data_IF_705252328117
#
_entry.id   IF_705252328117
#
_cell.length_a   1.000
_cell.length_b   1.000
_cell.length_c   1.000
_cell.angle_alpha   90.00
_cell.angle_beta   90.00
_cell.angle_gamma   90.00
#
_symmetry.space_group_name_H-M   'P 1'
#
loop_
_entity.id
_entity.type
_entity.pdbx_description
1 polymer ?
#
# COMPACT_ATOMS: atom_id res chain seq x y z
N UNK A 1 -15.44 -10.06 1.09
CA UNK A 1 -16.05 -10.05 -0.42
C UNK A 1 -15.28 -10.78 -1.44
N UNK A 2 -15.67 -11.50 -1.95
CA UNK A 2 -14.36 -12.16 -2.74
C UNK A 2 -13.99 -11.44 -4.14
N UNK A 3 -13.13 -10.97 -4.61
CA UNK A 3 -12.72 -10.22 -5.47
C UNK A 3 -12.87 -10.72 -7.14
N UNK A 4 -13.26 -9.90 -7.89
CA UNK A 4 -13.71 -10.41 -9.51
C UNK A 4 -12.43 -10.56 -10.15
N UNK A 5 -11.51 -11.67 -10.20
CA UNK A 5 -10.59 -12.36 -10.73
C UNK A 5 -10.16 -11.01 -11.90
N UNK A 6 -11.01 -11.13 -13.05
CA UNK A 6 -10.98 -10.22 -14.18
C UNK A 6 -10.44 -8.83 -13.91
N UNK A 7 -11.66 -8.58 -12.72
CA UNK A 7 -11.06 -6.68 -12.60
C UNK A 7 -9.55 -6.73 -11.40
N UNK A 8 -9.48 -7.83 -10.94
CA UNK A 8 -8.19 -7.85 -10.58
C UNK A 8 -6.75 -7.66 -11.24
N UNK A 9 -7.13 -8.54 -12.27
CA UNK A 9 -5.84 -9.06 -13.38
C UNK A 9 -5.52 -7.28 -14.09
N UNK A 10 -6.95 -6.65 -14.36
CA UNK A 10 -6.93 -4.97 -15.09
C UNK A 10 -6.07 -4.39 -14.14
N UNK A 11 -6.44 -4.09 -13.11
CA UNK A 11 -5.54 -3.52 -12.11
C UNK A 11 -4.19 -3.68 -11.50
N UNK A 12 -4.26 -5.18 -11.71
CA UNK A 12 -2.72 -5.29 -11.57
C UNK A 12 -1.78 -4.82 -12.86
N UNK A 13 -2.47 -5.35 -13.89
CA UNK A 13 -1.65 -4.37 -15.09
C UNK A 13 -1.58 -2.99 -15.15
N UNK A 14 -2.73 -2.17 -14.47
CA UNK A 14 -2.72 -1.15 -14.76
C UNK A 14 -1.12 -0.65 -13.50
N UNK A 15 -0.90 -1.39 -12.16
CA UNK A 15 -0.18 -1.14 -11.41
C UNK A 15 1.74 -1.10 -12.16
N UNK A 16 1.86 -2.43 -12.96
CA UNK A 16 2.49 -3.13 -13.49
C UNK A 16 3.10 -1.73 -14.42
N UNK A 17 2.38 -1.06 -15.00
CA UNK A 17 2.42 -0.24 -15.92
C UNK A 17 2.82 1.16 -15.25
N UNK A 18 2.94 1.31 -13.56
CA UNK A 18 2.88 2.64 -13.19
C UNK A 18 2.17 3.36 -12.67
N UNK A 19 0.99 2.40 -12.62
CA UNK A 19 -0.03 3.38 -12.60
C UNK A 19 -0.75 3.67 -11.29
N UNK A 20 -1.07 4.10 -10.35
CA UNK A 20 -2.09 4.45 -9.07
C UNK A 20 -2.99 4.09 -8.93
N UNK A 21 -3.23 3.49 -7.81
CA UNK A 21 -4.86 2.36 -7.60
C UNK A 21 -5.11 3.84 -5.99
N UNK A 22 -6.71 3.66 -6.02
CA UNK A 22 -7.16 3.50 -4.55
C UNK A 22 -8.27 2.42 -4.17
N UNK A 23 -7.68 1.92 -3.34
CA UNK A 23 -8.30 0.54 -3.17
C UNK A 23 -8.56 0.67 -1.37
N UNK A 24 -10.18 0.01 -1.00
CA UNK A 24 -10.02 -0.07 0.49
C UNK A 24 -9.21 -0.80 1.41
N UNK A 25 -8.78 -0.29 2.39
CA UNK A 25 -8.28 -1.15 3.93
C UNK A 25 -9.17 -1.87 4.71
N UNK A 26 -8.67 -2.28 6.13
CA UNK A 26 -9.42 -2.43 7.18
C UNK A 26 -10.12 -1.15 7.92
N UNK A 27 -9.40 0.01 7.05
CA UNK A 27 -10.03 1.32 8.56
C UNK A 27 -10.16 2.24 7.06
N UNK A 28 -9.59 3.23 6.63
CA UNK A 28 -9.93 4.14 5.23
C UNK A 28 -9.42 3.48 4.17
N UNK A 29 -9.78 3.97 3.04
CA UNK A 29 -9.10 3.82 1.52
C UNK A 29 -7.60 4.77 1.50
N UNK A 30 -7.30 3.84 0.19
CA UNK A 30 -5.39 4.24 0.40
C UNK A 30 -5.40 4.41 -0.93
N UNK A 31 -4.34 4.93 -1.06
CA UNK A 31 -3.60 5.15 -2.32
C UNK A 31 -2.07 4.22 -2.70
N UNK A 32 -1.83 3.29 -3.59
CA UNK A 32 -1.21 2.95 -3.16
C UNK A 32 -0.44 2.44 -5.18
N UNK A 33 0.75 2.09 -5.30
CA UNK A 33 1.64 1.67 -6.53
C UNK A 33 2.33 0.27 -6.09
N UNK A 34 2.66 -0.28 -7.40
CA UNK A 34 4.23 -1.29 -7.46
C UNK A 34 5.32 -0.54 -6.55
N UNK A 35 5.24 -0.88 -5.23
CA UNK A 35 6.40 -0.34 -4.98
C UNK A 35 7.58 -0.75 -5.32
N UNK A 36 7.74 -1.18 -5.86
CA UNK A 36 9.49 -1.58 -6.83
C UNK A 36 9.37 -0.91 -8.10
N UNK A 37 8.29 -0.46 -8.83
CA UNK A 37 8.63 1.04 -9.46
C UNK A 37 8.47 2.63 -9.13
N UNK A 38 9.82 2.65 -9.36
CA UNK A 38 11.02 3.75 -8.77
C UNK A 38 9.53 4.57 -9.38
N UNK A 39 9.07 5.17 -10.53
CA UNK A 39 8.97 6.35 -11.33
C UNK A 39 7.26 6.12 -10.55
N UNK A 40 6.77 5.08 -10.79
CA UNK A 40 5.31 5.37 -9.26
C UNK A 40 5.16 5.71 -8.42
N UNK A 41 6.38 5.06 -7.37
CA UNK A 41 6.99 5.42 -6.35
C UNK A 41 6.78 6.95 -6.42
N UNK A 42 7.37 7.85 -7.09
CA UNK A 42 7.73 9.11 -7.05
C UNK A 42 6.50 10.01 -7.68
N UNK A 43 5.82 9.27 -8.38
CA UNK A 43 4.56 9.82 -8.56
C UNK A 43 3.54 10.03 -7.36
N UNK A 44 3.20 8.84 -6.67
CA UNK A 44 2.69 9.07 -5.47
C UNK A 44 2.91 9.88 -4.62
N UNK A 45 4.17 9.59 -4.09
CA UNK A 45 4.89 10.90 -3.15
C UNK A 45 4.33 12.64 -3.23
N UNK A 46 4.89 12.70 -5.50
CA UNK A 46 4.52 13.88 -5.33
C UNK A 46 2.94 13.90 -5.52
N UNK A 47 1.84 13.49 -5.53
CA UNK A 47 0.57 13.72 -5.62
C UNK A 47 0.15 13.68 -4.05
N UNK A 48 1.01 13.29 -3.12
CA UNK A 48 0.65 13.34 -1.51
C UNK A 48 1.68 14.06 -1.24
N UNK A 49 2.12 15.13 -1.46
CA UNK A 49 3.40 16.06 -0.94
C UNK A 49 4.20 15.56 -0.55
N UNK A 50 4.94 14.54 -0.08
CA UNK A 50 5.47 13.54 0.76
C UNK A 50 7.01 13.56 0.01
N UNK A 51 7.52 13.78 0.54
CA UNK A 51 9.19 14.06 0.62
C UNK A 51 10.07 12.26 0.51
N UNK A 52 10.00 11.40 -0.32
CA UNK A 52 10.59 10.29 -0.26
C UNK A 52 11.62 9.72 0.57
N UNK A 53 12.54 11.19 0.80
CA UNK A 53 13.61 10.53 1.48
C UNK A 53 13.22 11.06 3.09
N UNK A 54 11.93 12.10 3.23
CA UNK A 54 11.77 12.17 4.81
C UNK A 54 11.11 11.96 5.34
N UNK A 55 9.93 11.10 4.44
CA UNK A 55 9.08 10.59 5.35
C UNK A 55 8.97 8.81 5.56
N UNK A 56 8.00 8.63 6.29
CA UNK A 56 7.82 7.14 6.31
C UNK A 56 7.54 6.60 5.71
N UNK A 57 8.05 5.46 4.64
CA UNK A 57 7.17 4.73 3.56
C UNK A 57 6.59 3.22 4.52
N UNK A 58 5.30 2.78 3.99
CA UNK A 58 4.54 1.86 4.05
C UNK A 58 4.56 0.84 3.58
N UNK A 59 5.08 -0.20 3.12
CA UNK A 59 4.61 -1.32 1.73
C UNK A 59 3.82 -2.31 2.55
N UNK A 60 2.87 -2.65 1.49
CA UNK A 60 2.11 -4.38 1.72
C UNK A 60 2.76 -5.20 1.45
N UNK A 61 2.55 -6.38 1.83
CA UNK A 61 3.37 -7.51 1.29
C UNK A 61 2.10 -8.67 1.97
N UNK A 62 1.72 -9.91 1.01
CA UNK A 62 1.02 -10.68 1.05
C UNK A 62 1.01 -11.40 2.31
N UNK A 63 2.30 -12.19 2.84
CA UNK A 63 2.56 -12.67 3.74
C UNK A 63 3.83 -12.54 4.39
N UNK A 64 4.61 -12.88 5.65
CA UNK A 64 5.57 -12.90 5.65
C UNK A 64 7.21 -13.76 5.13
N UNK A 65 6.79 -14.23 4.27
CA UNK A 65 7.49 -15.33 3.50
C UNK A 65 8.74 -14.79 3.00
N UNK A 66 8.48 -13.58 2.18
CA UNK A 66 9.28 -13.16 1.44
C UNK A 66 9.90 -11.73 2.39
N UNK A 67 9.95 -11.61 3.51
CA UNK A 67 9.98 -10.34 4.51
C UNK A 67 11.25 -9.89 4.25
N UNK A 68 12.42 -10.96 4.40
CA UNK A 68 13.64 -10.53 4.60
C UNK A 68 14.10 -9.72 3.25
N UNK A 69 13.64 -9.68 2.18
CA UNK A 69 13.71 -9.60 0.69
C UNK A 69 13.80 -7.07 0.85
N UNK A 70 12.97 -7.07 2.15
CA UNK A 70 12.61 -5.91 1.95
C UNK A 70 12.52 -4.80 3.33
N UNK A 71 12.94 -5.83 4.47
CA UNK A 71 13.40 -5.31 5.90
C UNK A 71 14.08 -6.13 6.53
N UNK A 72 14.82 -5.92 7.53
CA UNK A 72 15.51 -6.70 8.41
C UNK A 72 15.11 -6.93 9.15
N UNK A 73 14.61 -7.98 9.52
CA UNK A 73 13.65 -8.86 10.79
C UNK A 73 14.31 -9.52 12.10
N UNK A 74 14.39 -9.32 13.14
CA UNK A 74 15.21 -9.56 14.31
C UNK A 74 13.65 -11.15 14.64
N UNK A 75 14.46 -12.35 15.43
CA UNK A 75 13.79 -13.13 15.59
C UNK A 75 12.51 -12.52 16.77
N UNK A 76 12.59 -12.02 17.18
CA UNK A 76 11.69 -11.36 18.30
C UNK A 76 10.45 -10.54 17.72
N UNK A 77 10.89 -10.03 16.43
CA UNK A 77 10.37 -9.26 15.97
C UNK A 77 9.07 -10.18 15.12
N UNK A 78 9.47 -10.82 14.49
CA UNK A 78 8.82 -11.77 13.59
C UNK A 78 7.96 -12.60 14.29
N UNK A 79 8.30 -12.54 15.87
CA UNK A 79 7.44 -13.58 16.26
C UNK A 79 6.02 -12.57 16.95
N UNK A 80 6.34 -11.82 17.25
CA UNK A 80 5.38 -10.44 17.32
C UNK A 80 4.82 -10.17 15.97
N UNK A 81 4.96 -10.19 14.63
CA UNK A 81 4.56 -9.85 13.34
C UNK A 81 3.64 -11.37 13.10
N UNK A 82 3.81 -12.28 13.41
CA UNK A 82 3.21 -13.77 13.23
C UNK A 82 2.21 -14.04 14.27
N UNK A 83 2.22 -12.77 15.38
CA UNK A 83 0.94 -13.15 16.13
C UNK A 83 -0.10 -12.16 15.89
N UNK A 84 0.43 -11.03 14.84
CA UNK A 84 -0.39 -9.67 15.17
C UNK A 84 -1.19 -9.70 13.47
N UNK A 85 -0.67 -10.03 12.88
CA UNK A 85 -0.86 -10.19 11.11
C UNK A 85 -1.28 -11.15 10.62
N UNK A 86 -2.30 -11.22 9.67
CA UNK A 86 -2.67 -10.23 9.11
C UNK A 86 -4.12 -9.17 10.45
N UNK A 87 -3.74 -7.92 9.45
CA UNK A 87 -4.35 -7.03 10.81
C UNK A 87 -4.13 -5.35 10.04
N UNK A 88 -4.72 -4.65 11.32
CA UNK A 88 -4.32 -3.65 11.20
C UNK A 88 -2.88 -2.54 11.24
N UNK A 89 -2.06 -3.39 11.97
CA UNK A 89 -0.46 -2.93 12.63
C UNK A 89 0.28 -2.72 11.65
N UNK A 90 1.01 -1.61 11.64
CA UNK A 90 2.01 -1.58 10.91
C UNK A 90 3.40 -1.73 11.75
N UNK A 91 4.21 -2.63 11.24
CA UNK A 91 5.76 -2.67 11.86
C UNK A 91 6.30 -1.90 11.45
N UNK A 92 7.18 -1.23 11.67
CA UNK A 92 8.38 -0.39 11.46
C UNK A 92 9.70 -1.08 11.44
N UNK A 93 10.33 -1.49 10.76
CA UNK A 93 11.73 -2.08 10.85
C UNK A 93 12.57 -1.48 9.45
N UNK A 94 13.51 -2.05 9.96
CA UNK A 94 14.77 -1.15 9.77
C UNK A 94 14.94 -1.77 7.65
N UNK A 95 15.15 -0.78 7.04
CA UNK A 95 14.99 -1.03 5.47
C UNK A 95 16.39 -2.31 5.07
N UNK A 96 15.95 -3.12 4.05
CA UNK A 96 17.02 -4.21 3.56
C UNK A 96 17.67 -3.46 2.48
N UNK A 97 19.05 -3.86 2.21
CA UNK A 97 19.59 -3.31 0.60
C UNK A 97 18.87 -3.54 -0.17
N UNK A 98 17.72 -4.77 -0.56
CA UNK A 98 17.45 -4.84 -1.73
C UNK A 98 16.46 -3.90 -2.09
N UNK A 99 15.71 -3.34 -1.64
CA UNK A 99 15.20 -2.12 -1.77
C UNK A 99 15.43 -1.81 -2.65
N UNK A 100 14.83 -0.62 -3.91
CA UNK A 100 15.02 0.14 -4.63
C UNK A 100 15.64 1.31 -4.10
N UNK A 101 16.94 2.10 -5.12
CA UNK A 101 17.26 3.19 -4.34
C UNK A 101 16.87 4.58 -3.65
N UNK A 102 15.48 4.66 -3.84
CA UNK A 102 14.43 5.75 -3.54
C UNK A 102 14.08 5.55 -1.86
N UNK A 103 14.25 4.10 -1.54
CA UNK A 103 14.46 3.72 -0.36
C UNK A 103 15.62 3.94 0.83
N UNK A 104 16.77 4.05 -0.27
CA UNK A 104 18.14 4.10 0.46
C UNK A 104 18.20 4.90 1.37
N UNK A 105 17.55 5.89 1.18
CA UNK A 105 17.60 7.05 2.69
C UNK A 105 17.29 6.92 3.71
N UNK A 106 16.61 5.72 3.81
CA UNK A 106 15.55 5.89 4.52
C UNK A 106 16.25 4.20 5.60
N UNK A 107 16.08 5.00 6.49
CA UNK A 107 16.73 3.64 7.70
C UNK A 107 15.46 2.75 8.23
N UNK A 108 14.34 3.06 7.74
CA UNK A 108 13.09 2.14 8.01
C UNK A 108 12.10 2.00 7.05
N UNK A 109 10.90 0.79 6.98
CA UNK A 109 10.35 1.09 6.37
C UNK A 109 8.64 0.54 7.55
N UNK A 110 8.32 0.83 6.93
CA UNK A 110 6.64 -0.02 7.48
C UNK A 110 6.22 -1.38 6.80
N UNK A 111 6.01 -2.00 7.68
CA UNK A 111 5.45 -3.35 6.70
C UNK A 111 3.97 -3.74 7.22
N UNK A 112 3.00 -3.81 6.48
CA UNK A 112 2.00 -3.92 6.58
C UNK A 112 1.28 -5.04 6.23
N UNK A 113 0.24 -6.13 6.32
CA UNK A 113 -0.41 -7.70 5.69
C UNK A 113 -1.70 -7.06 6.18
N UNK A 114 -2.45 -6.32 5.46
CA UNK A 114 -3.61 -6.11 5.87
C UNK A 114 -4.81 -7.66 6.04
N UNK A 115 -6.10 -7.47 6.47
CA UNK A 115 -6.81 -8.44 6.62
C UNK A 115 -7.85 -7.80 5.90
N UNK A 116 -7.78 -7.93 4.50
CA UNK A 116 -8.28 -7.24 3.20
C UNK A 116 -7.91 -8.32 1.95
N UNK A 117 -9.30 -8.82 1.33
CA UNK A 117 -9.02 -9.80 0.55
C UNK A 117 -8.96 -9.11 -0.51
N UNK A 118 -9.45 -8.02 -0.95
CA UNK A 118 -9.46 -7.20 -2.55
C UNK A 118 -7.62 -6.84 -2.60
N UNK A 119 -7.33 -6.27 -1.36
CA UNK A 119 -5.56 -6.12 -1.27
C UNK A 119 -4.73 -7.41 -1.53
N UNK A 120 -5.00 -8.18 -0.04
CA UNK A 120 -3.68 -9.31 -0.34
C UNK A 120 -3.99 -9.84 -1.67
N UNK A 121 -5.32 -10.36 -2.50
CA UNK A 121 -5.47 -10.51 -3.73
C UNK A 121 -4.85 -10.00 -5.11
N UNK A 122 -4.67 -8.88 -5.22
CA UNK A 122 -3.68 -7.49 -5.32
C UNK A 122 -2.48 -7.87 -5.43
N UNK A 123 -1.66 -7.72 -4.13
CA UNK A 123 -0.17 -8.26 -3.58
C UNK A 123 -0.04 -9.65 -4.27
N UNK A 124 -1.02 -10.48 -4.05
CA UNK A 124 -0.55 -11.83 -4.50
C UNK A 124 -0.55 -11.99 -6.46
N UNK A 125 -1.13 -11.23 -7.04
CA UNK A 125 -1.04 -11.15 -8.72
C UNK A 125 -0.18 -10.10 -8.83
N UNK A 126 -0.23 -9.51 -8.27
CA UNK A 126 1.04 -8.05 -8.38
C UNK A 126 2.57 -9.00 -8.53
N UNK A 127 2.62 -9.89 -7.76
CA UNK A 127 4.17 -10.35 -6.74
C UNK A 127 5.13 -9.88 -6.06
N UNK A 128 4.34 -8.28 -6.72
CA UNK A 128 5.59 -7.58 -5.53
C UNK A 128 4.82 -6.93 -4.30
N UNK A 129 5.33 -5.93 -3.55
CA UNK A 129 4.91 -5.57 -2.99
C UNK A 129 4.38 -3.83 -3.18
N UNK A 130 3.05 -3.47 -2.53
CA UNK A 130 2.39 -2.33 -2.87
C UNK A 130 2.82 -1.20 -1.66
N UNK A 131 3.78 0.00 -2.48
CA UNK A 131 3.39 0.74 -1.34
C UNK A 131 2.14 1.50 -1.18
N UNK A 132 1.81 1.88 0.28
CA UNK A 132 0.58 2.11 0.38
C UNK A 132 0.71 3.86 1.33
N UNK A 133 -0.01 4.54 1.06
CA UNK A 133 -0.66 6.06 1.51
C UNK A 133 -1.64 5.69 1.80
N UNK A 134 -2.64 6.33 3.15
CA UNK A 134 -3.68 6.62 3.43
C UNK A 134 -4.07 7.69 3.02
N UNK A 135 -5.57 7.49 2.73
CA UNK A 135 -6.08 9.16 2.14
C UNK A 135 -6.90 10.12 2.94
N UNK A 136 -6.29 9.52 3.79
CA UNK A 136 -6.70 10.73 5.18
C UNK A 136 -5.54 11.83 5.28
N UNK A 137 -6.43 13.12 4.79
CA UNK A 137 -5.72 14.05 4.99
C UNK A 137 -6.30 15.05 6.61
N UNK A 138 -5.42 15.63 7.25
CA UNK A 138 -5.54 16.43 8.19
C UNK A 138 -6.86 17.38 8.95
N UNK A 139 -7.27 17.92 6.77
CA UNK A 139 -7.89 19.33 6.84
C UNK A 139 -9.25 18.77 6.26
N UNK A 140 -9.37 17.40 6.07
CA UNK A 140 -10.74 16.50 5.30
C UNK A 140 -11.49 16.15 6.45
N UNK A 141 -12.79 15.70 6.33
CA UNK A 141 -13.52 15.07 7.13
C UNK A 141 -13.27 13.14 6.83
N UNK A 142 -13.29 12.77 7.90
CA UNK A 142 -13.37 11.69 7.47
C UNK A 142 -13.66 10.40 7.01
N UNK A 143 -15.44 10.64 6.64
CA UNK A 143 -15.92 9.88 5.98
C UNK A 143 -15.76 9.92 4.10
N UNK A 144 -15.40 11.63 4.11
CA UNK A 144 -14.59 11.68 2.70
C UNK A 144 -13.22 10.56 2.32
N UNK A 145 -12.88 9.80 3.52
CA UNK A 145 -11.85 8.80 3.22
C UNK A 145 -12.44 7.26 3.09
N UNK A 146 -13.72 7.36 3.95
CA UNK A 146 -14.21 6.05 3.49
C UNK A 146 -15.24 5.85 2.55
N UNK A 147 -15.83 6.68 1.98
CA UNK A 147 -16.60 6.60 0.54
C UNK A 147 -16.15 6.66 -0.47
N UNK A 148 -16.59 5.79 -1.04
CA UNK A 148 -15.73 5.72 -2.29
C UNK A 148 -15.87 6.29 -3.59
N UNK A 149 -17.18 6.94 -3.36
CA UNK A 149 -18.17 7.84 -4.66
C UNK A 149 -17.34 9.43 -4.63
N UNK A 150 -16.80 9.87 -3.07
CA UNK A 150 -16.42 11.08 -2.92
C UNK A 150 -14.94 10.82 -2.92
N UNK A 151 -14.14 9.77 -2.89
CA UNK A 151 -13.03 9.58 -3.18
C UNK A 151 -12.43 9.70 -4.67
N UNK A 152 -13.64 9.03 -5.59
CA UNK A 152 -13.62 9.08 -6.90
C UNK A 152 -13.92 10.29 -7.55
N UNK A 153 -14.74 11.19 -6.79
CA UNK A 153 -14.86 12.73 -7.47
C UNK A 153 -13.54 13.03 -7.24
N UNK A 154 -13.05 13.12 -5.62
CA UNK A 154 -11.55 13.95 -5.67
C UNK A 154 -10.40 13.21 -6.50
N UNK A 155 -10.51 12.44 -7.02
CA UNK A 155 -9.16 11.43 -7.49
C UNK A 155 -9.19 11.30 -9.13
N UNK A 156 -10.40 11.33 -9.34
CA UNK A 156 -10.65 10.63 -10.70
C UNK A 156 -9.56 11.43 -12.05
N UNK A 157 -9.06 12.62 -11.16
CA UNK A 157 -8.03 12.94 -12.85
C UNK A 157 -6.48 12.67 -12.28
N UNK A 158 -6.39 12.32 -11.04
CA UNK A 158 -5.33 11.79 -10.44
C UNK A 158 -4.62 10.87 -10.16
N UNK A 159 -5.87 9.43 -10.45
CA UNK A 159 -5.30 8.39 -10.69
C UNK A 159 -5.97 7.50 -11.34
N UNK A 160 -5.21 5.95 -11.78
CA UNK A 160 -5.30 5.28 -13.23
C UNK A 160 -6.84 4.39 -12.45
N UNK A 161 -7.02 4.15 -11.20
CA UNK A 161 -8.11 3.29 -11.05
C UNK A 161 -8.54 3.72 -9.26
N UNK A 162 -10.04 3.25 -9.02
CA UNK A 162 -10.24 3.31 -8.13
C UNK A 162 -11.38 1.77 -7.80
N UNK A 163 -10.99 1.39 -6.66
CA UNK A 163 -11.38 0.43 -6.48
C UNK A 163 -12.72 0.53 -5.12
N UNK A 164 -13.80 -0.13 -5.88
CA UNK A 164 -15.34 0.07 -4.76
C UNK A 164 -15.10 -0.88 -4.17
N UNK A 165 -14.90 -0.91 -2.87
CA UNK A 165 -14.98 -1.89 -1.71
C UNK A 165 -16.32 -1.54 -0.85
N UNK A 166 -16.89 -0.38 -1.21
CA UNK A 166 -18.05 0.19 -0.37
C UNK A 166 -17.42 0.83 0.98
N UNK A 167 -18.27 1.57 2.01
CA UNK A 167 -17.51 2.34 2.88
C UNK A 167 -16.23 1.38 3.72
N UNK A 168 -15.46 1.95 4.16
CA UNK A 168 -14.23 1.96 4.89
C UNK A 168 -14.57 1.29 6.19
N UNK A 169 -14.06 0.39 6.78
CA UNK A 169 -13.88 0.26 8.00
C UNK A 169 -14.76 -0.21 9.37
#
# INVERSE_FOLDING_TARGET
ENPNLREIDKVVNIMRDGGLVIYPTDTVYAIGCDALNVRAVEKICQLKGVNPQKSNLSIICYDLSNLSEYAKVSNAAFKLMKKNLPGAFTFILPTSSELPKIYKNRKEVGIRVPDNNIIRTLVRELGNPILTMSLHDKDEIIEYSTDPELIEEKYENLVDIVIDGGYGG
#
